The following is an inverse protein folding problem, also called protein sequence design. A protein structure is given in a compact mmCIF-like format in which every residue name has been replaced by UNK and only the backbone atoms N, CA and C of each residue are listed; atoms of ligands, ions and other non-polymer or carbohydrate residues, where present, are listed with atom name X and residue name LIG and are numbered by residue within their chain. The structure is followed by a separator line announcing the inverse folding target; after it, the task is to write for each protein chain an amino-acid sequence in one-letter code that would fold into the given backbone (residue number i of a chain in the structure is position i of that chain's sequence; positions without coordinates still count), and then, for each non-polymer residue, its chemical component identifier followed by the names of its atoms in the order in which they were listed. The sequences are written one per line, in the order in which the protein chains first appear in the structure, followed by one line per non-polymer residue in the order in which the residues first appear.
data_IF_742837894286
#
_entry.id   IF_742837894286
#
_cell.length_a   1.000
_cell.length_b   1.000
_cell.length_c   1.000
_cell.angle_alpha   90.00
_cell.angle_beta   90.00
_cell.angle_gamma   90.00
#
_symmetry.space_group_name_H-M   'P 1'
#
loop_
_entity.id
_entity.type
_entity.pdbx_description
1 polymer ?
#
# COMPACT_ATOMS: atom_id res chain seq x y z
N UNK A 1 -3.80 -30.95 2.01
CA UNK A 1 -3.33 -30.79 3.62
C UNK A 1 -3.36 -29.22 3.68
N UNK A 2 -4.44 -28.89 4.91
CA UNK A 2 -4.05 -27.73 5.23
C UNK A 2 -3.26 -26.89 6.22
N UNK A 3 -2.35 -26.03 5.32
CA UNK A 3 -0.95 -25.43 6.41
C UNK A 3 -1.86 -24.17 7.06
N UNK A 4 -1.64 -24.54 8.26
CA UNK A 4 -2.19 -23.52 9.50
C UNK A 4 -0.76 -22.47 9.55
N UNK A 5 -1.31 -21.50 9.66
CA UNK A 5 -0.23 -20.51 9.52
C UNK A 5 0.47 -20.62 10.87
N UNK A 6 1.75 -19.78 11.07
CA UNK A 6 2.74 -20.68 12.32
C UNK A 6 2.35 -19.97 13.38
N UNK A 7 2.56 -20.83 14.56
CA UNK A 7 2.08 -19.83 15.77
C UNK A 7 3.35 -18.74 16.26
N UNK A 8 3.03 -18.16 17.59
CA UNK A 8 3.93 -17.02 18.08
C UNK A 8 5.06 -17.52 17.70
N UNK A 9 5.75 -18.45 18.63
CA UNK A 9 6.85 -18.87 18.44
C UNK A 9 7.89 -19.51 17.58
N UNK A 10 6.99 -19.58 16.69
CA UNK A 10 7.37 -20.49 14.95
C UNK A 10 7.89 -19.13 14.77
N UNK A 11 7.11 -18.47 14.70
CA UNK A 11 7.08 -16.58 13.87
C UNK A 11 8.09 -16.26 14.49
N UNK A 12 8.79 -16.46 15.83
CA UNK A 12 9.89 -15.51 16.73
C UNK A 12 10.83 -16.29 15.50
N UNK A 13 11.25 -17.57 16.05
CA UNK A 13 11.72 -18.33 15.32
C UNK A 13 12.53 -18.15 14.04
N UNK A 14 11.80 -18.04 13.29
CA UNK A 14 11.93 -17.62 11.71
C UNK A 14 12.61 -16.02 11.44
N UNK A 15 12.34 -15.29 11.98
CA UNK A 15 12.71 -13.96 12.18
C UNK A 15 13.72 -14.00 12.52
N UNK A 16 14.54 -14.54 13.83
CA UNK A 16 15.83 -14.56 13.92
C UNK A 16 16.26 -15.62 13.06
N UNK A 17 16.01 -16.58 12.81
CA UNK A 17 17.15 -17.47 11.91
C UNK A 17 17.23 -16.80 10.57
N UNK A 18 16.43 -16.25 10.28
CA UNK A 18 16.48 -14.88 8.87
C UNK A 18 17.41 -13.90 9.22
N UNK A 19 17.08 -13.08 10.44
CA UNK A 19 18.80 -12.29 11.07
C UNK A 19 19.49 -13.07 10.48
N UNK A 20 20.12 -14.14 11.19
CA UNK A 20 21.02 -15.25 11.50
C UNK A 20 21.45 -15.36 9.94
N UNK A 21 20.77 -15.16 8.99
CA UNK A 21 21.07 -15.80 7.74
C UNK A 21 21.68 -14.72 7.18
N UNK A 22 21.28 -13.40 7.29
CA UNK A 22 21.73 -12.18 7.23
C UNK A 22 22.97 -11.31 8.10
N UNK A 23 23.80 -12.47 9.13
CA UNK A 23 24.38 -11.31 9.87
C UNK A 23 23.95 -10.32 10.18
N UNK A 24 22.60 -9.84 10.77
CA UNK A 24 21.71 -8.99 11.42
C UNK A 24 21.87 -8.96 12.72
N UNK A 25 22.70 -8.63 13.93
CA UNK A 25 22.27 -8.57 15.30
C UNK A 25 21.13 -8.21 15.15
N UNK A 26 19.94 -8.52 15.67
CA UNK A 26 18.16 -8.38 15.88
C UNK A 26 18.23 -8.68 17.50
N UNK A 27 17.73 -7.85 18.11
CA UNK A 27 17.27 -7.83 19.30
C UNK A 27 16.08 -8.80 19.88
N UNK A 28 15.72 -9.01 20.88
CA UNK A 28 14.94 -9.99 21.02
C UNK A 28 13.42 -9.51 20.78
N UNK A 29 13.40 -8.35 21.18
CA UNK A 29 12.31 -7.10 21.71
C UNK A 29 12.01 -7.00 19.95
N UNK A 30 12.85 -6.88 19.15
CA UNK A 30 12.28 -6.61 17.89
C UNK A 30 11.87 -7.75 17.47
N UNK A 31 12.29 -8.99 17.77
CA UNK A 31 12.37 -9.95 17.12
C UNK A 31 10.39 -10.77 17.22
N UNK A 32 10.61 -10.39 18.55
CA UNK A 32 8.73 -10.57 19.03
C UNK A 32 7.60 -9.52 18.59
N UNK A 33 8.36 -8.19 18.19
CA UNK A 33 7.74 -7.15 17.35
C UNK A 33 7.41 -7.36 16.45
N UNK A 34 8.04 -7.55 15.85
CA UNK A 34 8.12 -8.21 13.98
C UNK A 34 6.69 -9.51 14.16
N UNK A 35 7.46 -10.64 14.84
CA UNK A 35 6.27 -11.64 14.85
C UNK A 35 4.88 -11.30 15.67
N UNK A 36 4.34 -9.96 16.38
CA UNK A 36 3.30 -10.02 16.91
C UNK A 36 2.57 -9.05 15.56
N UNK A 37 3.01 -8.53 15.13
CA UNK A 37 2.26 -7.72 13.91
C UNK A 37 2.29 -8.24 12.66
N UNK A 38 2.95 -8.85 12.13
CA UNK A 38 3.19 -9.72 11.00
C UNK A 38 2.59 -11.50 11.31
N UNK A 39 1.06 -11.35 11.07
CA UNK A 39 0.61 -12.95 11.44
C UNK A 39 0.19 -13.54 10.38
N UNK A 40 0.50 -13.44 9.29
CA UNK A 40 -0.20 -14.02 8.41
C UNK A 40 0.19 -14.80 7.12
N UNK A 41 1.55 -14.45 7.01
CA UNK A 41 2.45 -14.55 6.25
C UNK A 41 3.88 -14.46 6.52
N UNK A 42 4.67 -15.82 5.78
CA UNK A 42 6.19 -16.14 6.23
C UNK A 42 6.78 -14.64 5.81
N UNK A 43 6.36 -15.15 3.89
CA UNK A 43 7.19 -13.92 3.44
C UNK A 43 7.37 -12.40 3.90
N UNK A 44 5.92 -12.39 4.58
CA UNK A 44 6.34 -10.75 5.32
C UNK A 44 7.01 -10.66 6.32
N UNK A 45 7.12 -11.86 7.57
CA UNK A 45 8.58 -11.80 8.23
C UNK A 45 9.71 -11.59 7.95
N UNK A 46 10.07 -12.49 6.47
CA UNK A 46 10.77 -12.74 5.84
C UNK A 46 11.59 -11.16 5.16
N UNK A 47 10.13 -10.48 4.69
CA UNK A 47 10.58 -9.02 4.02
C UNK A 47 10.60 -8.14 5.12
N UNK A 48 10.50 -7.78 6.49
CA UNK A 48 10.14 -7.19 7.28
C UNK A 48 12.35 -7.27 7.73
N UNK A 49 12.47 -8.41 7.99
CA UNK A 49 14.10 -8.14 8.34
C UNK A 49 14.81 -8.24 7.22
N UNK A 50 14.91 -8.49 5.96
CA UNK A 50 15.27 -7.97 4.58
C UNK A 50 15.44 -6.77 4.41
N UNK A 51 13.87 -5.60 5.03
CA UNK A 51 14.00 -4.29 4.81
C UNK A 51 15.35 -3.37 6.52
N UNK A 52 14.96 -4.31 7.26
CA UNK A 52 15.80 -4.00 8.66
C UNK A 52 17.50 -3.77 8.00
N UNK A 53 17.87 -5.04 8.07
CA UNK A 53 19.15 -5.34 7.40
C UNK A 53 19.19 -4.44 5.77
N UNK A 54 18.43 -3.91 5.05
CA UNK A 54 19.07 -2.56 4.22
C UNK A 54 18.82 -1.74 4.94
N UNK A 55 18.27 -1.32 5.82
CA UNK A 55 18.69 0.34 6.66
C UNK A 55 20.04 0.22 7.66
N UNK A 56 20.22 -1.24 8.36
CA UNK A 56 21.23 -1.32 8.91
C UNK A 56 22.63 -1.76 7.55
N UNK A 57 22.17 -1.50 6.63
CA UNK A 57 23.69 -1.84 5.36
C UNK A 57 24.29 -0.22 4.84
N UNK A 58 22.92 0.34 4.07
CA UNK A 58 23.09 1.50 3.70
C UNK A 58 22.63 2.83 4.69
N UNK A 59 22.13 3.04 5.97
CA UNK A 59 21.91 3.92 6.80
C UNK A 59 23.23 3.83 7.83
N UNK A 60 23.48 2.54 8.76
CA UNK A 60 24.29 2.04 9.47
C UNK A 60 23.10 2.44 10.81
N UNK A 61 21.90 2.59 10.79
CA UNK A 61 21.16 2.09 11.83
C UNK A 61 20.58 0.47 12.18
N UNK A 62 20.99 0.52 13.32
CA UNK A 62 21.08 -0.98 14.10
C UNK A 62 19.45 -0.79 14.02
N UNK A 63 19.00 -2.25 14.34
CA UNK A 63 17.53 -2.83 14.32
C UNK A 63 17.25 -2.30 15.85
N UNK A 64 15.99 -1.16 16.06
CA UNK A 64 15.44 -1.06 16.96
C UNK A 64 13.61 -0.99 17.09
N UNK A 65 12.79 -0.60 18.05
CA UNK A 65 11.23 -1.26 17.37
C UNK A 65 10.80 0.18 16.96
N UNK A 66 11.48 1.79 17.27
CA UNK A 66 11.70 2.64 16.47
C UNK A 66 11.52 2.51 14.64
N UNK A 67 12.65 1.79 14.39
CA UNK A 67 13.01 1.73 12.94
C UNK A 67 12.00 0.52 12.15
N UNK A 68 11.68 -0.58 13.38
CA UNK A 68 10.79 -1.70 13.15
C UNK A 68 9.45 -1.08 12.71
N UNK A 69 9.07 -0.11 13.19
CA UNK A 69 7.65 0.53 13.34
C UNK A 69 7.12 0.71 11.67
N UNK A 70 8.66 1.41 11.35
CA UNK A 70 8.31 1.88 10.61
C UNK A 70 8.76 1.29 9.06
N UNK A 71 9.62 0.14 8.98
CA UNK A 71 9.83 -1.15 8.17
C UNK A 71 8.54 -1.94 8.13
N UNK A 72 7.65 -2.11 9.37
CA UNK A 72 6.15 -3.00 9.07
C UNK A 72 5.51 -2.14 8.38
N UNK A 73 5.04 -1.25 8.84
CA UNK A 73 4.04 -0.23 8.71
C UNK A 73 3.75 0.28 6.83
N UNK A 74 5.07 0.08 6.36
CA UNK A 74 5.10 -0.41 4.99
C UNK A 74 4.50 -1.73 4.56
N UNK A 75 5.17 -2.38 4.97
CA UNK A 75 4.95 -4.23 4.81
C UNK A 75 3.43 -4.72 5.19
N UNK A 76 2.56 -3.87 6.32
CA UNK A 76 1.24 -3.93 6.65
C UNK A 76 0.35 -3.24 5.42
N UNK A 77 0.91 -1.84 4.81
CA UNK A 77 0.12 -1.40 3.66
C UNK A 77 0.12 -2.30 2.47
N UNK A 78 1.24 -3.41 2.19
CA UNK A 78 1.32 -4.05 1.28
C UNK A 78 0.64 -5.35 1.37
N UNK A 79 -0.37 -5.19 2.62
CA UNK A 79 -1.21 -6.49 3.01
C UNK A 79 -2.50 -6.55 3.21
N UNK A 80 -3.51 -5.09 2.92
CA UNK A 80 -4.88 -5.47 2.57
C UNK A 80 -5.28 -5.69 1.49
N UNK A 81 -6.31 -6.61 1.17
CA UNK A 81 -6.32 -7.18 0.21
C UNK A 81 -6.88 -5.62 -0.95
N UNK A 82 -6.83 -6.42 -2.16
CA UNK A 82 -6.97 -4.83 -2.93
C UNK A 82 -8.17 -4.46 -2.91
N UNK A 83 -9.63 -5.35 -2.97
CA UNK A 83 -10.44 -4.70 -3.03
C UNK A 83 -10.97 -3.55 -1.76
N UNK A 84 -10.09 -3.89 -0.43
CA UNK A 84 -10.57 -2.88 0.89
C UNK A 84 -9.73 -1.84 0.56
N UNK A 85 -8.72 -1.56 -0.01
CA UNK A 85 -7.66 -0.76 -0.65
C UNK A 85 -8.22 -0.21 -1.52
N UNK A 86 -9.13 -0.70 -2.06
CA UNK A 86 -9.63 0.22 -3.64
C UNK A 86 -10.41 1.08 -2.67
N UNK A 87 -11.41 -0.08 -2.15
CA UNK A 87 -12.99 1.01 -0.59
C UNK A 87 -12.57 1.90 -0.34
N UNK A 88 -10.88 2.21 0.20
CA UNK A 88 -10.66 3.09 1.01
C UNK A 88 -10.39 4.41 -0.13
N UNK A 89 -9.53 3.79 -1.13
CA UNK A 89 -9.37 5.11 -1.62
C UNK A 89 -10.29 5.68 -2.23
N UNK A 90 -11.57 5.29 -2.67
CA UNK A 90 -12.93 5.61 -3.31
C UNK A 90 -13.32 6.54 -2.17
N UNK A 91 -13.30 6.43 -1.08
CA UNK A 91 -13.87 6.77 0.19
C UNK A 91 -13.54 8.36 0.42
N UNK A 92 -12.18 8.27 0.42
CA UNK A 92 -11.20 8.92 0.62
C UNK A 92 -11.35 10.12 -0.75
N UNK A 93 -11.26 10.05 -1.68
CA UNK A 93 -11.31 10.76 -3.03
C UNK A 93 -12.76 11.10 -3.03
N UNK A 94 -13.42 10.52 -2.60
CA UNK A 94 -15.13 10.87 -2.61
C UNK A 94 -15.16 12.14 -1.31
N UNK A 95 -14.58 12.15 -0.39
CA UNK A 95 -14.66 13.36 0.75
C UNK A 95 -14.24 14.07 0.83
N UNK A 96 -12.76 14.48 -0.36
CA UNK A 96 -12.31 15.37 -1.15
C UNK A 96 -12.70 15.76 -2.14
N UNK A 97 -13.19 15.36 -2.97
CA UNK A 97 -14.17 15.78 -3.90
C UNK A 97 -15.69 16.55 -3.52
N UNK A 98 -15.85 16.05 -2.44
CA UNK A 98 -17.54 16.64 -2.28
C UNK A 98 -18.64 15.57 -3.24
N UNK A 99 -18.50 14.36 -3.07
CA UNK A 99 -19.08 13.42 -4.22
C UNK A 99 -19.63 12.04 -3.42
N UNK A 100 -20.29 11.31 -3.96
CA UNK A 100 -20.81 10.60 -3.23
C UNK A 100 -19.99 9.09 -3.79
N UNK A 101 -19.28 8.03 -3.07
CA UNK A 101 -18.59 7.31 -3.61
C UNK A 101 -19.45 6.20 -4.84
N UNK A 102 -20.58 5.70 -5.08
CA UNK A 102 -21.37 5.31 -5.79
C UNK A 102 -21.44 5.92 -7.11
N UNK A 103 -21.25 7.30 -6.73
CA UNK A 103 -21.00 7.93 -8.55
C UNK A 103 -20.02 7.84 -8.73
N UNK A 104 -18.73 7.60 -8.37
CA UNK A 104 -17.61 7.79 -8.61
C UNK A 104 -17.48 6.19 -9.58
N UNK A 105 -18.05 5.15 -9.24
CA UNK A 105 -17.82 3.83 -9.98
C UNK A 105 -19.16 4.13 -11.39
N UNK A 106 -20.20 4.86 -10.95
CA UNK A 106 -21.41 5.58 -11.50
C UNK A 106 -20.94 5.65 -13.70
N UNK A 107 -22.24 5.78 -13.57
CA UNK A 107 -22.42 6.71 -15.08
C UNK A 107 -22.31 8.25 -15.09
N UNK A 108 -22.81 8.69 -13.59
CA UNK A 108 -22.74 9.99 -13.91
C UNK A 108 -21.45 10.94 -14.07
N UNK A 109 -22.26 12.05 -15.03
CA UNK A 109 -21.09 12.82 -15.97
C UNK A 109 -20.73 13.77 -15.43
N UNK A 110 -20.76 14.90 -14.49
CA UNK A 110 -20.57 16.00 -13.63
C UNK A 110 -19.28 15.98 -13.39
N UNK A 111 -18.73 17.77 -13.41
CA UNK A 111 -17.15 17.65 -13.78
C UNK A 111 -16.79 17.05 -12.16
N UNK A 112 -17.25 17.23 -11.22
CA UNK A 112 -16.34 17.17 -9.85
C UNK A 112 -16.36 15.24 -10.12
N UNK A 113 -17.33 14.63 -10.38
CA UNK A 113 -17.64 13.15 -10.69
C UNK A 113 -16.30 12.99 -11.04
N UNK A 114 -16.25 13.27 -12.18
CA UNK A 114 -14.96 12.70 -13.46
C UNK A 114 -13.43 12.79 -12.85
N UNK A 115 -13.33 14.24 -12.07
CA UNK A 115 -12.12 14.48 -11.64
C UNK A 115 -12.16 13.55 -11.06
N UNK A 116 -12.56 13.42 -9.68
CA UNK A 116 -12.23 12.17 -8.32
C UNK A 116 -12.54 10.79 -8.87
N UNK A 117 -13.21 10.51 -10.57
CA UNK A 117 -12.94 9.22 -11.19
C UNK A 117 -12.06 8.87 -11.40
N UNK A 118 -11.22 10.14 -12.40
CA UNK A 118 -9.87 9.97 -13.13
C UNK A 118 -8.38 10.12 -11.63
N UNK A 119 -9.14 10.75 -10.97
CA UNK A 119 -8.17 10.64 -9.21
C UNK A 119 -7.94 9.37 -8.78
N UNK A 120 -9.16 8.91 -8.72
CA UNK A 120 -9.34 7.42 -7.99
C UNK A 120 -8.64 5.82 -8.97
N UNK A 121 -8.58 6.58 -9.99
CA UNK A 121 -8.09 5.84 -11.11
C UNK A 121 -6.15 5.80 -11.30
N UNK A 122 -6.23 6.60 -10.94
CA UNK A 122 -4.85 7.12 -10.94
C UNK A 122 -3.90 6.11 -9.33
N UNK A 123 -4.90 6.51 -8.44
CA UNK A 123 -4.27 6.32 -7.18
C UNK A 123 -3.99 5.35 -6.49
N UNK A 124 -5.04 4.23 -7.36
CA UNK A 124 -5.58 2.79 -7.24
C UNK A 124 -4.53 2.02 -8.42
N UNK A 125 -4.14 2.82 -9.54
CA UNK A 125 -2.94 2.33 -10.27
C UNK A 125 -1.60 2.46 -9.27
N UNK A 126 -1.07 3.54 -9.20
CA UNK A 126 -0.03 3.56 -7.82
C UNK A 126 0.35 2.56 -6.74
N UNK A 127 -1.16 2.67 -5.86
CA UNK A 127 -1.18 1.93 -4.49
C UNK A 127 -0.42 0.25 -5.03
N UNK A 128 -1.56 0.10 -6.14
CA UNK A 128 -2.06 -1.65 -6.15
C UNK A 128 -1.39 -2.00 -6.80
N UNK A 129 -0.93 -1.69 -8.41
CA UNK A 129 0.01 -1.92 -9.01
C UNK A 129 -1.14 -2.72 -10.02
N UNK A 130 -2.72 -3.26 -10.20
CA UNK A 130 -3.61 -2.96 -11.23
C UNK A 130 -3.35 -2.83 -12.21
N UNK A 131 -3.79 -3.75 -13.05
CA UNK A 131 -3.92 -3.40 -14.68
C UNK A 131 -4.80 -3.13 -14.94
N UNK A 132 -4.61 -1.86 -16.09
CA UNK A 132 -5.53 -0.82 -16.53
C UNK A 132 -7.05 -1.90 -16.87
N UNK A 133 -6.82 -3.10 -17.32
CA UNK A 133 -8.16 -3.79 -17.77
C UNK A 133 -8.70 -4.09 -16.13
N UNK A 134 -7.99 -3.96 -15.10
CA UNK A 134 -8.58 -4.61 -14.23
C UNK A 134 -9.33 -3.40 -13.22
N UNK A 135 -8.58 -2.19 -13.30
CA UNK A 135 -8.77 -0.87 -13.12
C UNK A 135 -10.20 -0.52 -13.63
N UNK A 136 -10.68 -0.94 -15.08
CA UNK A 136 -11.15 -0.74 -16.37
C UNK A 136 -13.08 -1.53 -15.95
N UNK A 137 -12.79 -2.74 -15.28
CA UNK A 137 -13.30 -3.86 -15.11
C UNK A 137 -14.34 -3.01 -13.60
N UNK A 138 -13.35 -2.09 -12.65
CA UNK A 138 -13.52 -2.02 -11.59
C UNK A 138 -14.82 -0.92 -11.60
N UNK A 139 -14.16 0.53 -12.48
CA UNK A 139 -14.98 1.33 -12.38
C UNK A 139 -16.38 1.28 -13.79
N UNK A 140 -16.35 0.06 -14.46
CA UNK A 140 -17.18 -0.42 -15.85
C UNK A 140 -16.66 0.75 -16.65
N UNK A 141 -15.64 1.12 -17.45
CA UNK A 141 -14.91 1.51 -18.52
C UNK A 141 -14.00 0.58 -19.18
N UNK A 142 -13.97 1.24 -20.02
CA UNK A 142 -12.86 0.75 -21.51
C UNK A 142 -11.56 0.79 -21.06
N UNK A 143 -10.40 -0.16 -21.60
CA UNK A 143 -9.16 0.15 -21.00
C UNK A 143 -8.52 1.72 -21.52
N UNK A 144 -9.36 2.07 -23.21
CA UNK A 144 -8.57 3.38 -23.68
C UNK A 144 -9.25 4.41 -22.55
N UNK A 145 -10.52 4.17 -22.16
CA UNK A 145 -11.08 5.47 -20.50
C UNK A 145 -9.64 5.22 -19.61
N UNK A 146 -9.41 4.36 -18.82
CA UNK A 146 -8.34 3.93 -17.74
C UNK A 146 -7.04 4.97 -18.52
N UNK A 147 -6.56 4.55 -19.63
CA UNK A 147 -5.49 4.94 -19.89
C UNK A 147 -5.32 6.39 -19.93
N UNK A 148 -6.63 6.92 -20.72
CA UNK A 148 -6.50 8.34 -20.76
C UNK A 148 -6.78 8.93 -19.88
N UNK A 149 -7.72 8.53 -18.49
CA UNK A 149 -7.76 9.64 -16.90
C UNK A 149 -6.19 9.53 -16.40
N UNK A 150 -5.37 8.36 -16.22
CA UNK A 150 -4.17 8.16 -15.58
C UNK A 150 -3.18 9.06 -16.51
N UNK A 151 -2.77 8.83 -17.83
CA UNK A 151 -2.08 9.80 -18.37
C UNK A 151 -2.96 11.14 -18.26
N UNK A 152 -3.96 11.84 -18.24
CA UNK A 152 -4.33 13.08 -17.88
C UNK A 152 -4.03 13.11 -16.34
N UNK A 153 -3.92 12.43 -15.60
CA UNK A 153 -3.77 12.73 -14.07
C UNK A 153 -1.71 12.94 -14.06
N UNK A 154 -1.58 12.25 -14.68
CA UNK A 154 0.35 12.37 -14.73
C UNK A 154 0.42 14.10 -14.93
N UNK A 155 0.08 13.84 -16.51
CA UNK A 155 0.24 15.38 -17.06
C UNK A 155 -0.33 16.84 -16.26
N UNK A 156 -1.43 16.83 -15.35
CA UNK A 156 -1.88 17.65 -14.56
C UNK A 156 -1.22 17.27 -13.01
N UNK A 157 -0.77 16.53 -12.93
CA UNK A 157 0.20 16.54 -11.50
C UNK A 157 1.38 16.91 -11.57
N UNK A 158 2.08 16.93 -12.83
CA UNK A 158 3.52 17.90 -13.77
C UNK A 158 3.58 19.11 -13.38
N UNK A 159 2.05 19.91 -13.58
CA UNK A 159 1.86 21.22 -13.86
C UNK A 159 1.27 21.88 -12.41
N UNK A 160 0.33 21.04 -11.56
CA UNK A 160 0.01 21.70 -10.68
C UNK A 160 0.05 21.18 -9.62
N UNK A 161 0.79 22.15 -8.89
CA UNK A 161 1.44 21.76 -7.59
C UNK A 161 0.07 21.68 -6.48
N UNK A 162 -0.74 22.33 -6.31
CA UNK A 162 -2.06 21.74 -5.69
C UNK A 162 -2.87 20.47 -5.93
N UNK A 163 -3.12 20.05 -7.47
CA UNK A 163 -3.42 18.67 -7.28
C UNK A 163 -1.93 17.71 -6.75
N UNK A 164 -1.08 17.98 -6.77
CA UNK A 164 -0.29 17.23 -6.53
C UNK A 164 -0.42 16.92 -5.23
N UNK A 165 -0.11 18.18 -4.15
CA UNK A 165 -0.34 18.31 -2.63
C UNK A 165 -1.68 17.08 -2.29
N UNK A 166 -2.97 17.30 -2.90
CA UNK A 166 -4.10 16.78 -2.63
C UNK A 166 -4.14 15.33 -3.41
N UNK A 167 -2.82 14.65 -4.29
CA UNK A 167 -2.80 13.24 -4.76
C UNK A 167 -2.02 12.90 -2.86
N UNK A 168 -1.05 13.38 -2.60
CA UNK A 168 0.24 13.37 -1.49
C UNK A 168 -0.72 13.10 -0.12
N UNK A 169 -1.97 14.18 -0.11
CA UNK A 169 -2.61 14.15 1.12
C UNK A 169 -3.63 12.83 1.29
N UNK A 170 -4.10 12.81 0.06
CA UNK A 170 -5.21 11.36 -0.61
C UNK A 170 -4.44 10.50 0.32
N UNK A 171 -3.02 9.71 -0.82
CA UNK A 171 -2.42 8.90 -0.52
C UNK A 171 -2.04 8.70 1.27
N UNK A 172 -1.44 9.71 2.05
CA UNK A 172 -1.33 9.41 3.52
C UNK A 172 -2.50 9.12 4.39
N UNK A 173 -3.40 8.96 4.00
CA UNK A 173 -4.83 8.98 4.70
C UNK A 173 -5.50 7.50 4.39
N UNK A 174 -4.91 6.91 3.25
CA UNK A 174 -5.18 5.57 2.83
C UNK A 174 -4.48 4.41 3.94
#
# INVERSE_FOLDING_TARGET
ADIQPPDFETRVAIVKRKAELLNLDLPDDVAEYIANHLKQNIRQLEGAVKKLNAYYMLEGIAPCIGVTTTAIKDTLNDTQPIPVTIEKIINEVARTYNVIPSDIRGKKRSANVSAARQMSMYIIREITGMSMEAIGSEFQRDHSTVVYSINTMEKNIGKDRHLKETVDDIMKNI
#
